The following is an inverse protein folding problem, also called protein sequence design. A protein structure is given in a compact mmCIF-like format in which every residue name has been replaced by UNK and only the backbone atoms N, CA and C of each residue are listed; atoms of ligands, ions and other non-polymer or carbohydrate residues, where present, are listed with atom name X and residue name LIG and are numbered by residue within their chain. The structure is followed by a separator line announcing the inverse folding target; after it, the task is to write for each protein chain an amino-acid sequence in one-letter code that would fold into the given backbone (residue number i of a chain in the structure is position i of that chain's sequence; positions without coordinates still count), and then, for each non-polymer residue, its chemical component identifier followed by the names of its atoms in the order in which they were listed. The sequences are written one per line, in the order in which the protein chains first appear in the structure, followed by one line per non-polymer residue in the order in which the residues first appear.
data_IF_451490500250
#
_entry.id   IF_451490500250
#
_cell.length_a   1.000
_cell.length_b   1.000
_cell.length_c   1.000
_cell.angle_alpha   90.00
_cell.angle_beta   90.00
_cell.angle_gamma   90.00
#
_symmetry.space_group_name_H-M   'P 1'
#
loop_
_entity.id
_entity.type
_entity.pdbx_description
1 polymer ?
#
# COMPACT_ATOMS: atom_id res chain seq x y z
N UNK A 1 27.84 23.97 -4.70
CA UNK A 1 28.01 23.08 -5.00
C UNK A 1 25.89 23.19 -6.23
N UNK A 2 26.27 22.99 -6.96
CA UNK A 2 25.05 22.71 -8.07
C UNK A 2 24.80 21.21 -7.96
N UNK A 3 24.01 20.57 -7.73
CA UNK A 3 22.91 20.06 -7.55
C UNK A 3 22.76 19.16 -9.34
N UNK A 4 23.23 17.48 -9.44
CA UNK A 4 23.71 17.48 -10.48
C UNK A 4 21.77 16.50 -10.57
N UNK A 5 21.51 17.36 -12.12
CA UNK A 5 20.33 16.31 -12.16
C UNK A 5 20.16 14.93 -12.44
N UNK A 6 18.96 14.08 -12.29
CA UNK A 6 18.75 12.73 -11.83
C UNK A 6 18.54 12.19 -13.41
N UNK A 7 17.82 13.23 -14.24
CA UNK A 7 17.71 12.48 -15.55
C UNK A 7 18.06 13.26 -16.21
N UNK A 8 18.66 13.37 -17.22
CA UNK A 8 19.09 14.51 -18.34
C UNK A 8 18.55 13.79 -19.75
N UNK A 9 18.01 14.62 -20.48
CA UNK A 9 17.39 14.37 -21.68
C UNK A 9 18.54 15.25 -23.03
N UNK A 10 18.99 14.09 -23.64
CA UNK A 10 20.50 14.88 -24.21
C UNK A 10 19.74 15.31 -26.06
N UNK A 11 18.68 14.98 -26.52
CA UNK A 11 18.41 14.83 -27.54
C UNK A 11 17.92 16.56 -27.52
N UNK A 12 17.85 17.25 -28.59
CA UNK A 12 17.36 18.87 -28.23
C UNK A 12 15.99 19.18 -28.67
N UNK A 13 15.11 17.64 -29.88
CA UNK A 13 14.42 17.75 -30.64
C UNK A 13 13.26 17.07 -30.01
N UNK A 14 13.43 16.60 -28.42
CA UNK A 14 12.50 15.15 -28.40
C UNK A 14 11.38 15.84 -28.08
N UNK A 15 10.07 15.36 -28.80
CA UNK A 15 8.65 15.89 -28.51
C UNK A 15 7.77 16.08 -27.48
N UNK A 16 6.88 16.70 -27.25
CA UNK A 16 6.20 16.57 -25.48
C UNK A 16 5.88 15.59 -25.77
N UNK A 17 5.26 14.36 -26.67
CA UNK A 17 4.95 13.24 -26.38
C UNK A 17 5.89 11.99 -26.17
N UNK A 18 7.52 12.21 -26.38
CA UNK A 18 8.55 11.37 -25.91
C UNK A 18 9.33 11.91 -24.78
N UNK A 19 8.55 13.19 -24.32
CA UNK A 19 9.17 13.96 -22.56
C UNK A 19 7.86 12.67 -21.62
N UNK A 20 6.88 13.08 -22.19
CA UNK A 20 5.92 12.20 -21.60
C UNK A 20 5.89 10.47 -21.59
N UNK A 21 6.33 10.17 -22.40
CA UNK A 21 6.73 8.81 -22.48
C UNK A 21 7.62 8.09 -21.77
N UNK A 22 8.56 9.09 -22.06
CA UNK A 22 10.09 8.77 -20.71
C UNK A 22 9.32 9.20 -19.19
N UNK A 23 8.92 10.18 -18.84
CA UNK A 23 8.18 10.55 -17.77
C UNK A 23 7.47 9.21 -16.87
N UNK A 24 6.23 9.07 -17.97
CA UNK A 24 5.30 7.78 -17.51
C UNK A 24 6.43 6.45 -17.01
N UNK A 25 7.89 6.24 -17.98
CA UNK A 25 7.86 4.92 -17.42
C UNK A 25 8.66 4.80 -16.35
N UNK A 26 9.21 5.96 -16.06
CA UNK A 26 10.44 6.52 -15.02
C UNK A 26 8.85 6.27 -13.37
N UNK A 27 8.14 7.38 -13.75
CA UNK A 27 7.19 7.19 -12.71
C UNK A 27 6.37 5.75 -12.48
N UNK A 28 6.23 4.90 -13.36
CA UNK A 28 5.72 3.87 -13.49
C UNK A 28 6.79 2.36 -12.63
N UNK A 29 8.16 3.19 -12.61
CA UNK A 29 9.16 2.01 -12.37
C UNK A 29 9.39 2.38 -10.65
N UNK A 30 8.83 3.56 -10.35
CA UNK A 30 8.54 4.34 -9.04
C UNK A 30 7.45 3.77 -8.21
N UNK A 31 6.89 2.91 -8.78
CA UNK A 31 5.70 1.99 -8.16
C UNK A 31 5.26 2.00 -6.64
N UNK A 32 5.05 2.58 -5.89
CA UNK A 32 4.32 2.19 -4.55
C UNK A 32 4.60 0.75 -3.86
N UNK A 33 5.02 0.87 -2.87
CA UNK A 33 5.16 -0.11 -1.99
C UNK A 33 3.20 -0.73 -1.89
N UNK A 34 3.48 -1.88 -2.26
CA UNK A 34 1.49 -2.32 -2.13
C UNK A 34 1.28 -1.71 -1.09
N UNK A 35 -0.16 -1.02 -1.15
CA UNK A 35 -0.84 -1.11 0.18
C UNK A 35 -1.01 -1.99 1.25
N UNK A 36 -0.28 -1.26 2.55
CA UNK A 36 -0.38 -2.39 3.58
C UNK A 36 -1.62 -2.94 3.57
N UNK A 37 -1.62 -3.99 3.48
CA UNK A 37 -3.01 -5.19 3.54
C UNK A 37 -4.12 -4.36 4.57
N UNK A 38 -5.12 -4.23 4.57
CA UNK A 38 -5.76 -3.41 5.44
C UNK A 38 -6.33 -4.76 7.07
N UNK A 39 -6.05 -4.34 8.06
CA UNK A 39 -6.23 -5.65 8.88
C UNK A 39 -7.95 -5.73 8.78
N UNK A 40 -8.35 -7.19 8.59
CA UNK A 40 -9.29 -7.79 8.94
C UNK A 40 -10.35 -7.12 9.82
N UNK A 41 -11.27 -6.70 9.93
CA UNK A 41 -12.29 -5.90 10.87
C UNK A 41 -12.60 -7.68 11.99
N UNK A 42 -12.24 -6.94 13.45
CA UNK A 42 -12.27 -8.08 13.85
C UNK A 42 -13.66 -9.60 13.96
N UNK A 43 -14.78 -8.46 13.51
CA UNK A 43 -15.98 -8.95 13.46
C UNK A 43 -16.47 -9.75 12.24
N UNK A 44 -15.45 -9.59 11.13
CA UNK A 44 -15.04 -10.74 9.53
C UNK A 44 -14.35 -11.52 9.46
N UNK A 45 -13.29 -12.01 10.46
CA UNK A 45 -12.67 -12.35 10.83
C UNK A 45 -12.43 -13.98 10.61
N UNK A 46 -12.40 -15.45 10.13
CA UNK A 46 -12.88 -16.55 9.56
C UNK A 46 -12.35 -17.46 11.14
N UNK A 47 -11.60 -16.87 12.01
CA UNK A 47 -11.48 -17.99 13.52
C UNK A 47 -12.84 -17.81 13.84
N UNK A 48 -13.74 -16.97 13.38
CA UNK A 48 -15.03 -16.98 14.63
C UNK A 48 -16.01 -17.98 13.86
N UNK A 49 -15.96 -18.22 12.95
CA UNK A 49 -16.50 -19.75 12.18
C UNK A 49 -16.30 -20.84 12.98
N UNK A 50 -14.99 -21.01 13.80
CA UNK A 50 -14.36 -21.94 14.40
C UNK A 50 -14.85 -21.32 15.61
N UNK A 51 -15.18 -22.49 17.01
CA UNK A 51 -15.31 -21.94 18.49
C UNK A 51 -13.67 -21.67 19.25
N UNK A 52 -13.84 -20.24 18.78
CA UNK A 52 -12.15 -19.83 19.79
C UNK A 52 -12.25 -19.52 21.13
N UNK A 53 -11.15 -19.99 21.91
CA UNK A 53 -11.04 -19.49 23.41
C UNK A 53 -11.05 -17.91 23.65
N UNK A 54 -11.32 -17.81 24.35
CA UNK A 54 -11.66 -16.29 24.67
C UNK A 54 -10.47 -15.98 26.19
N UNK A 55 -9.44 -15.26 25.97
CA UNK A 55 -8.17 -14.79 26.95
C UNK A 55 -9.12 -14.54 28.40
N UNK A 56 -8.82 -14.57 29.12
CA UNK A 56 -8.97 -13.90 30.82
C UNK A 56 -8.24 -11.94 30.28
N UNK A 57 -8.09 -11.31 30.09
CA UNK A 57 -7.84 -10.05 29.74
C UNK A 57 -8.23 -8.80 28.97
N UNK A 58 -7.26 -7.69 28.74
CA UNK A 58 -7.56 -6.41 27.70
C UNK A 58 -8.04 -7.24 25.89
N UNK A 59 -8.89 -7.29 25.71
CA UNK A 59 -9.58 -7.65 24.46
C UNK A 59 -10.71 -8.76 24.33
N UNK A 60 -10.69 -9.73 25.61
CA UNK A 60 -11.38 -10.84 25.65
C UNK A 60 -12.59 -10.45 25.91
N UNK A 61 -13.05 -9.27 27.17
CA UNK A 61 -14.12 -8.93 27.23
C UNK A 61 -14.98 -8.14 26.16
N UNK A 62 -13.92 -7.45 25.03
CA UNK A 62 -14.49 -6.52 23.89
C UNK A 62 -14.91 -7.70 22.75
N UNK A 63 -14.13 -8.69 22.83
CA UNK A 63 -14.64 -9.93 22.09
C UNK A 63 -16.07 -10.79 22.12
N UNK A 64 -16.33 -10.95 23.47
CA UNK A 64 -17.62 -11.14 23.74
C UNK A 64 -18.90 -10.29 22.97
N UNK A 65 -18.81 -9.36 23.21
CA UNK A 65 -20.00 -8.36 23.03
C UNK A 65 -20.31 -7.86 21.26
N UNK A 66 -19.62 -9.00 20.48
CA UNK A 66 -19.03 -8.04 19.12
C UNK A 66 -20.59 -9.33 18.27
N UNK A 67 -21.46 -8.95 17.86
CA UNK A 67 -22.31 -10.13 17.05
C UNK A 67 -21.43 -11.11 16.49
N UNK A 68 -22.15 -12.17 16.15
CA UNK A 68 -22.11 -13.40 14.63
C UNK A 68 -22.38 -12.79 13.50
#
# INVERSE_FOLDING_TARGET
MSEQPVLRVVTPDATPEEIAALVAVFSAMGSAAAPAKKPVAAWASHQRRLRPAHPHGPGGWRASGQSR
#
